data_IF_640884141218
#
_entry.id   IF_640884141218
#
_cell.length_a   1.000
_cell.length_b   1.000
_cell.length_c   1.000
_cell.angle_alpha   90.00
_cell.angle_beta   90.00
_cell.angle_gamma   90.00
#
_symmetry.space_group_name_H-M   'P 1'
#
loop_
_entity.id
_entity.type
_entity.pdbx_description
1 polymer ?
#
# COMPACT_ATOMS: atom_id res chain seq x y z
N UNK A 1 -4.30 10.01 19.54
CA UNK A 1 -4.23 8.52 18.75
C UNK A 1 -3.43 7.54 19.62
N UNK A 2 -3.02 6.10 19.72
CA UNK A 2 -2.61 5.66 20.04
C UNK A 2 -1.17 5.19 19.42
N UNK A 3 -1.28 5.21 18.56
CA UNK A 3 0.04 4.72 17.28
C UNK A 3 -0.33 5.76 15.77
N UNK A 4 0.66 5.82 15.24
CA UNK A 4 0.27 6.10 13.74
C UNK A 4 1.43 5.40 13.21
N UNK A 5 1.15 5.85 11.38
CA UNK A 5 2.18 5.11 10.92
C UNK A 5 2.05 5.95 9.11
N UNK A 6 3.16 6.07 8.60
CA UNK A 6 2.90 7.02 7.11
C UNK A 6 2.93 6.32 5.90
N UNK A 7 2.04 6.42 5.19
CA UNK A 7 3.13 6.47 3.29
C UNK A 7 3.22 7.15 2.93
N UNK A 8 4.28 7.11 2.28
CA UNK A 8 4.67 8.33 1.32
C UNK A 8 5.29 7.84 -0.72
N UNK A 9 4.63 8.35 -0.98
CA UNK A 9 5.81 8.67 -2.67
C UNK A 9 5.23 9.78 -3.44
N UNK A 10 6.49 9.69 -4.12
CA UNK A 10 6.93 10.53 -5.20
C UNK A 10 6.27 10.94 -6.31
N UNK A 11 5.92 11.90 -6.74
CA UNK A 11 5.77 11.86 -8.36
C UNK A 11 5.88 13.31 -9.34
N UNK A 12 6.36 13.00 -10.09
CA UNK A 12 6.19 14.20 -10.96
C UNK A 12 5.17 14.43 -11.89
N UNK A 13 4.91 15.94 -11.61
CA UNK A 13 2.88 15.87 -12.11
C UNK A 13 3.38 16.62 -13.63
N UNK A 14 2.58 17.10 -14.22
CA UNK A 14 2.58 17.73 -15.46
C UNK A 14 3.24 18.81 -16.18
N UNK A 15 3.63 19.42 -14.85
CA UNK A 15 4.28 20.76 -14.81
C UNK A 15 5.71 20.57 -14.53
N UNK A 16 5.90 19.15 -14.86
CA UNK A 16 7.64 18.98 -13.98
C UNK A 16 8.14 19.29 -12.93
N UNK A 17 6.87 19.31 -12.08
CA UNK A 17 7.48 19.82 -10.21
C UNK A 17 6.78 18.25 -9.59
N UNK A 18 7.99 17.73 -8.90
CA UNK A 18 7.78 17.08 -8.07
C UNK A 18 6.94 16.80 -7.04
N UNK A 19 5.82 16.19 -7.19
CA UNK A 19 4.99 16.04 -5.49
C UNK A 19 5.14 15.13 -4.73
N UNK A 20 5.13 15.60 -3.46
CA UNK A 20 5.07 14.24 -2.13
C UNK A 20 4.07 14.31 -2.04
N UNK A 21 3.08 13.11 -2.01
CA UNK A 21 2.06 13.05 -1.13
C UNK A 21 2.35 11.92 0.12
N UNK A 22 1.72 12.21 1.33
CA UNK A 22 2.25 11.94 2.75
C UNK A 22 0.52 11.42 3.35
N UNK A 23 0.66 10.44 3.25
CA UNK A 23 -0.60 9.73 4.11
C UNK A 23 -0.80 9.38 5.82
N UNK A 24 -1.57 9.44 6.29
CA UNK A 24 -1.24 8.80 7.69
C UNK A 24 -2.29 7.90 8.12
N UNK A 25 -2.36 6.82 8.37
CA UNK A 25 -2.59 5.60 8.88
C UNK A 25 -2.91 6.05 10.13
N UNK A 26 -3.76 6.06 11.66
CA UNK A 26 -3.65 6.00 12.97
C UNK A 26 -4.85 5.23 13.18
N UNK A 27 -4.57 4.62 14.48
CA UNK A 27 -5.17 3.35 15.40
C UNK A 27 -5.67 4.24 16.85
N UNK A 28 -6.75 4.43 16.89
CA UNK A 28 -7.01 4.67 18.62
C UNK A 28 -7.22 3.23 19.69
N UNK A 29 -7.26 3.90 20.69
CA UNK A 29 -7.20 2.34 21.90
C UNK A 29 -8.36 1.32 21.35
N UNK A 30 -9.47 2.13 21.07
CA UNK A 30 -11.08 0.75 20.26
C UNK A 30 -10.12 0.52 19.18
N UNK A 31 -9.42 0.10 18.58
CA UNK A 31 -8.73 -0.37 17.62
C UNK A 31 -9.12 0.25 16.26
N UNK A 32 -9.97 1.84 16.10
CA UNK A 32 -10.45 2.57 14.96
C UNK A 32 -9.51 2.80 14.50
N UNK A 33 -9.75 2.49 13.04
CA UNK A 33 -8.43 3.13 12.21
C UNK A 33 -8.93 4.65 11.23
N UNK A 34 -8.09 5.36 11.09
CA UNK A 34 -8.28 6.40 10.57
C UNK A 34 -7.21 6.58 9.31
N UNK A 35 -7.84 6.48 8.53
CA UNK A 35 -6.88 6.95 6.75
C UNK A 35 -6.97 7.72 6.43
N UNK A 36 -5.80 8.88 6.10
CA UNK A 36 -6.61 9.85 5.30
C UNK A 36 -4.62 10.97 4.39
N UNK A 37 -4.95 11.54 3.26
CA UNK A 37 -3.78 12.61 2.88
C UNK A 37 -3.66 13.38 4.08
N UNK A 38 -2.71 13.10 4.63
CA UNK A 38 -2.46 14.54 5.31
C UNK A 38 -1.71 15.92 4.92
N UNK A 39 -0.93 15.91 4.17
CA UNK A 39 -0.17 16.68 2.92
C UNK A 39 -0.10 16.48 1.40
N UNK A 40 0.22 17.54 0.74
CA UNK A 40 0.77 17.31 -0.66
C UNK A 40 1.61 18.48 -0.69
N UNK A 41 3.63 18.21 -0.47
CA UNK A 41 3.87 19.13 -0.67
C UNK A 41 5.26 19.31 -2.32
N UNK A 42 4.61 20.11 -3.22
CA UNK A 42 5.43 20.83 -4.12
C UNK A 42 6.96 20.75 -3.68
N UNK A 43 7.62 19.95 -4.45
CA UNK A 43 9.34 20.18 -4.47
C UNK A 43 9.79 20.91 -5.73
N UNK A 44 9.79 22.18 -5.20
CA UNK A 44 9.93 23.21 -6.29
C UNK A 44 11.52 23.08 -6.57
N UNK A 45 12.96 23.00 -5.97
CA UNK A 45 14.17 23.18 -6.58
C UNK A 45 15.41 21.65 -5.80
N UNK A 46 14.51 20.90 -5.41
CA UNK A 46 15.34 19.73 -4.89
C UNK A 46 14.34 18.67 -3.97
N UNK A 47 14.67 17.65 -4.10
CA UNK A 47 13.94 16.12 -3.71
C UNK A 47 14.75 15.19 -2.60
N UNK A 48 15.76 16.15 -2.05
CA UNK A 48 16.28 15.04 -1.41
C UNK A 48 15.58 14.39 -0.32
N UNK A 49 15.98 13.07 0.63
CA UNK A 49 15.47 12.50 1.25
C UNK A 49 15.41 13.69 2.84
N UNK A 50 16.71 14.47 3.11
CA UNK A 50 16.55 15.02 3.98
C UNK A 50 14.99 16.41 3.70
N UNK A 51 15.29 17.17 2.45
CA UNK A 51 13.97 17.93 2.03
C UNK A 51 12.97 17.40 2.33
N UNK A 52 12.49 16.32 2.02
CA UNK A 52 11.33 15.46 1.92
C UNK A 52 10.74 15.19 3.47
N UNK A 53 11.56 14.93 4.68
CA UNK A 53 11.91 15.03 6.10
C UNK A 53 11.41 16.07 6.69
N UNK A 54 12.43 16.95 6.39
CA UNK A 54 11.87 18.51 6.44
C UNK A 54 10.02 18.82 6.57
N UNK A 55 9.65 18.77 5.72
CA UNK A 55 8.20 18.43 5.06
C UNK A 55 6.98 17.81 5.86
N UNK A 56 7.93 16.36 5.78
CA UNK A 56 6.84 15.25 6.93
C UNK A 56 6.99 15.97 8.10
N UNK A 57 8.29 16.38 8.56
CA UNK A 57 8.11 16.50 9.97
C UNK A 57 7.17 18.07 10.51
N UNK A 58 7.48 19.13 9.44
CA UNK A 58 6.59 20.13 9.84
C UNK A 58 5.15 19.73 9.42
N UNK A 59 4.20 18.69 8.46
CA UNK A 59 3.50 18.34 8.40
C UNK A 59 3.02 17.44 9.54
N UNK A 60 3.68 16.18 10.41
CA UNK A 60 3.66 15.49 11.59
C UNK A 60 3.42 16.51 12.70
N UNK A 61 4.21 17.74 12.74
CA UNK A 61 4.16 19.01 14.01
C UNK A 61 2.51 18.98 13.65
N UNK A 62 2.26 20.10 12.95
CA UNK A 62 1.02 20.46 12.36
C UNK A 62 -0.42 19.53 12.79
N UNK A 63 0.07 18.42 12.53
CA UNK A 63 -1.39 17.38 12.75
C UNK A 63 -1.27 16.96 14.41
N UNK A 64 -0.18 17.83 15.26
CA UNK A 64 -0.01 17.73 16.81
C UNK A 64 0.45 15.76 16.77
N UNK A 65 1.50 15.16 16.04
CA UNK A 65 1.22 13.93 16.23
C UNK A 65 2.90 13.77 16.61
N UNK A 66 3.47 12.92 17.04
CA UNK A 66 4.79 13.06 17.84
C UNK A 66 5.46 11.61 17.46
N UNK A 67 6.88 11.93 16.66
CA UNK A 67 7.75 10.89 16.32
C UNK A 67 7.93 9.27 17.50
N UNK A 68 7.55 9.97 18.71
CA UNK A 68 7.52 8.75 19.70
C UNK A 68 6.60 7.82 19.67
N UNK A 69 5.47 7.97 18.85
CA UNK A 69 4.30 6.94 18.52
C UNK A 69 4.23 6.46 17.11
N UNK A 70 5.09 6.55 16.49
CA UNK A 70 5.18 6.45 14.90
C UNK A 70 5.80 4.89 14.84
N UNK A 71 4.90 4.28 14.27
CA UNK A 71 5.22 2.91 14.24
C UNK A 71 5.73 2.06 12.92
N UNK A 72 5.27 2.89 11.73
CA UNK A 72 5.75 3.03 10.23
C UNK A 72 5.70 3.34 9.50
N UNK A 73 6.76 3.57 8.33
CA UNK A 73 6.57 4.25 7.22
C UNK A 73 7.11 3.44 5.88
N UNK A 74 6.27 3.85 5.10
CA UNK A 74 5.73 2.60 3.65
C UNK A 74 5.93 4.29 2.72
N UNK A 75 7.33 3.60 1.81
CA UNK A 75 7.59 4.23 0.65
C UNK A 75 8.06 3.20 -0.55
N UNK A 76 7.87 3.87 -2.14
CA UNK A 76 8.23 3.33 -3.43
C UNK A 76 9.39 2.92 -3.30
N UNK A 77 10.25 2.81 -2.32
CA UNK A 77 12.10 2.35 -2.73
C UNK A 77 12.81 3.56 -3.03
N UNK A 78 12.29 4.58 -3.59
CA UNK A 78 13.78 5.20 -4.25
C UNK A 78 14.70 6.13 -3.54
N UNK A 79 15.60 6.43 -4.54
CA UNK A 79 17.08 6.29 -4.10
C UNK A 79 16.67 7.81 -2.68
N UNK A 80 16.02 8.44 -2.78
CA UNK A 80 16.30 9.64 -1.83
C UNK A 80 15.02 9.35 -0.71
N UNK A 81 14.27 8.21 -0.58
CA UNK A 81 13.51 7.40 0.40
C UNK A 81 14.39 6.56 1.07
N UNK A 82 15.11 5.85 0.67
CA UNK A 82 15.76 4.62 1.36
C UNK A 82 17.08 4.69 2.19
N UNK A 83 17.56 6.15 1.65
CA UNK A 83 19.39 6.40 1.95
C UNK A 83 19.19 6.40 3.78
N UNK A 84 19.87 5.33 4.42
CA UNK A 84 20.19 5.18 5.70
C UNK A 84 20.76 6.71 6.60
N UNK A 85 21.37 7.22 6.15
CA UNK A 85 21.91 8.53 6.07
C UNK A 85 21.05 9.83 5.67
N UNK A 86 20.85 9.71 4.46
CA UNK A 86 20.53 11.69 3.86
C UNK A 86 19.38 11.13 3.50
N UNK A 87 18.52 9.50 3.26
CA UNK A 87 17.43 9.19 2.61
C UNK A 87 16.07 9.55 3.83
N UNK A 88 14.91 9.73 3.59
CA UNK A 88 13.71 9.98 4.12
C UNK A 88 13.72 8.87 5.25
N UNK A 89 13.45 7.34 4.96
CA UNK A 89 13.44 6.62 5.77
C UNK A 89 14.28 6.45 7.00
N UNK A 90 15.40 7.06 6.68
CA UNK A 90 17.01 6.82 7.62
C UNK A 90 17.45 8.25 8.32
N UNK A 91 16.50 9.54 8.16
CA UNK A 91 15.96 10.71 8.69
C UNK A 91 14.65 10.41 10.17
N UNK A 92 13.51 9.35 9.27
CA UNK A 92 12.91 9.27 10.24
C UNK A 92 13.32 8.24 11.30
N UNK A 93 14.01 7.35 11.09
CA UNK A 93 14.68 6.64 11.96
C UNK A 93 15.23 7.17 13.31
N UNK A 94 16.19 8.06 12.52
CA UNK A 94 16.72 8.64 13.75
C UNK A 94 16.17 9.56 14.66
N UNK A 95 14.86 10.30 13.75
CA UNK A 95 14.20 11.31 14.79
C UNK A 95 13.48 10.16 15.62
N UNK A 96 12.66 9.15 15.70
CA UNK A 96 11.92 7.85 16.16
C UNK A 96 13.01 7.99 17.69
N UNK A 97 13.91 7.44 17.58
CA UNK A 97 15.06 6.43 18.30
C UNK A 97 15.55 7.72 19.25
N UNK A 98 15.81 8.99 18.99
CA UNK A 98 16.40 10.03 19.39
C UNK A 98 14.59 10.70 20.43
N UNK A 99 13.62 10.07 20.43
CA UNK A 99 12.44 10.24 21.03
C UNK A 99 12.69 9.41 22.60
N UNK A 100 13.62 7.92 22.14
CA UNK A 100 13.70 6.48 22.91
C UNK A 100 12.64 5.91 22.86
N UNK A 101 12.46 5.65 21.43
CA UNK A 101 11.47 4.91 20.97
C UNK A 101 11.97 3.54 19.97
N UNK A 102 11.15 3.18 19.96
CA UNK A 102 11.69 1.89 19.50
C UNK A 102 11.95 2.17 17.80
N UNK A 103 12.87 1.61 16.91
CA UNK A 103 12.48 2.26 15.35
C UNK A 103 11.51 1.90 14.62
N UNK A 104 10.96 2.96 13.70
CA UNK A 104 9.39 2.33 13.26
C UNK A 104 10.19 0.91 11.85
N UNK A 105 8.91 0.37 11.45
CA UNK A 105 9.05 -0.46 10.93
C UNK A 105 8.75 0.31 9.49
N UNK A 106 10.20 0.30 8.68
CA UNK A 106 10.19 0.70 7.45
C UNK A 106 9.98 -0.48 6.15
N UNK A 107 8.50 0.03 5.25
CA UNK A 107 8.29 -0.97 4.57
C UNK A 107 8.86 -0.17 3.10
N UNK A 108 9.12 -1.21 2.21
CA UNK A 108 9.51 -1.01 0.72
C UNK A 108 7.54 -1.58 0.40
N UNK A 109 6.83 -0.73 -0.94
CA UNK A 109 5.66 -1.15 -0.87
C UNK A 109 5.59 -2.22 -1.28
N UNK A 110 4.78 -2.87 -0.67
CA UNK A 110 4.02 -4.36 -2.05
C UNK A 110 4.07 -4.55 -2.90
N UNK A 111 2.89 -3.34 -3.41
CA UNK A 111 2.75 -3.31 -4.88
C UNK A 111 4.05 -3.26 -6.18
N UNK A 112 5.07 -2.09 -5.35
CA UNK A 112 5.94 -1.72 -6.06
C UNK A 112 7.10 -3.10 -5.99
N UNK A 113 7.05 -3.57 -5.28
CA UNK A 113 8.46 -5.02 -4.79
C UNK A 113 7.50 -6.03 -5.86
N UNK A 114 6.27 -6.49 -5.46
CA UNK A 114 5.92 -7.62 -6.54
C UNK A 114 5.95 -7.52 -8.25
N UNK A 115 5.99 -5.65 -8.64
CA UNK A 115 5.79 -5.21 -9.69
C UNK A 115 7.40 -5.25 -10.29
N UNK A 116 8.03 -5.41 -9.46
CA UNK A 116 9.53 -5.28 -9.96
C UNK A 116 10.32 -6.59 -9.43
N UNK A 117 9.19 -7.94 -9.18
CA UNK A 117 9.82 -9.10 -9.20
C UNK A 117 9.29 -9.62 -10.83
N UNK A 118 8.51 -8.66 -11.45
CA UNK A 118 7.97 -9.19 -12.87
C UNK A 118 8.63 -8.65 -13.53
N UNK A 119 8.89 -7.10 -13.72
CA UNK A 119 9.95 -6.32 -14.53
C UNK A 119 11.08 -7.28 -15.12
N UNK A 120 11.98 -8.10 -14.26
CA UNK A 120 12.86 -8.60 -14.09
C UNK A 120 12.88 -9.83 -14.90
N UNK A 121 11.82 -10.21 -15.08
CA UNK A 121 11.89 -11.68 -14.99
C UNK A 121 11.87 -12.16 -16.62
N UNK A 122 12.67 -13.55 -16.89
CA UNK A 122 12.67 -13.73 -18.67
C UNK A 122 11.59 -13.78 -19.02
N UNK A 123 10.46 -13.87 -18.74
CA UNK A 123 9.08 -13.86 -19.62
C UNK A 123 8.90 -12.27 -19.54
N UNK A 124 8.81 -11.22 -19.18
CA UNK A 124 8.75 -10.08 -19.50
C UNK A 124 7.94 -9.56 -20.27
N UNK A 125 8.73 -9.87 -21.56
CA UNK A 125 8.62 -8.86 -22.55
C UNK A 125 7.15 -10.27 -23.09
N UNK A 126 6.72 -11.54 -22.83
CA UNK A 126 5.75 -11.88 -23.42
C UNK A 126 4.40 -11.22 -22.09
N UNK A 127 4.72 -10.82 -21.24
CA UNK A 127 3.57 -10.42 -20.16
C UNK A 127 3.64 -8.97 -20.24
N UNK A 128 4.20 -8.16 -20.89
CA UNK A 128 4.09 -6.83 -21.52
C UNK A 128 3.29 -7.30 -22.49
N UNK A 129 3.13 -8.27 -23.20
CA UNK A 129 2.39 -7.92 -24.65
C UNK A 129 1.09 -8.11 -23.99
N UNK A 130 0.75 -9.52 -22.93
CA UNK A 130 -0.20 -9.76 -22.36
C UNK A 130 -1.21 -8.59 -21.86
N UNK A 131 -0.06 -7.83 -20.80
CA UNK A 131 -0.80 -6.50 -20.29
C UNK A 131 -1.03 -5.28 -21.05
N UNK A 132 -0.83 -5.22 -21.96
CA UNK A 132 -1.23 -4.47 -23.56
C UNK A 132 -2.62 -4.79 -24.06
N UNK A 133 -2.51 -6.17 -24.78
CA UNK A 133 -3.90 -6.88 -24.87
C UNK A 133 -4.65 -6.76 -23.99
N UNK A 134 -4.79 -7.27 -22.81
CA UNK A 134 -5.51 -7.27 -21.61
C UNK A 134 -6.05 -5.71 -21.94
N UNK A 135 -5.28 -4.37 -21.50
CA UNK A 135 -5.94 -3.14 -21.43
C UNK A 135 -6.56 -2.74 -22.53
N UNK A 136 -5.90 -2.95 -23.57
CA UNK A 136 -6.81 -2.98 -25.17
C UNK A 136 -8.18 -3.19 -25.07
N UNK A 137 -9.07 -4.71 -24.32
CA UNK A 137 -9.96 -5.26 -24.28
C UNK A 137 -10.60 -4.40 -23.62
N UNK A 138 -9.75 -3.98 -22.19
CA UNK A 138 -10.62 -3.12 -21.17
C UNK A 138 -11.22 -1.86 -21.91
N UNK A 139 -10.24 -1.51 -22.42
CA UNK A 139 -10.88 -0.24 -22.99
C UNK A 139 -11.92 -0.01 -24.02
N UNK A 140 -12.34 -1.26 -24.87
CA UNK A 140 -13.12 -1.04 -26.06
C UNK A 140 -13.91 -2.35 -25.81
N UNK A 141 -15.64 -1.94 -25.86
CA UNK A 141 -16.40 -2.68 -25.84
C UNK A 141 -16.63 -3.42 -27.16
N UNK A 142 -15.95 -3.03 -28.16
CA UNK A 142 -16.24 -3.84 -29.81
C UNK A 142 -15.39 -4.97 -29.10
N UNK A 143 -13.74 -4.88 -28.35
CA UNK A 143 -12.54 -5.83 -28.41
C UNK A 143 -13.04 -6.62 -27.38
N UNK A 144 -13.91 -6.25 -26.28
CA UNK A 144 -14.75 -7.01 -24.88
C UNK A 144 -15.58 -8.23 -26.00
N UNK A 145 -16.87 -8.12 -26.85
CA UNK A 145 -17.60 -8.31 -27.61
C UNK A 145 -16.73 -9.39 -28.63
N UNK A 146 -15.67 -8.93 -29.33
CA UNK A 146 -14.77 -9.65 -30.40
C UNK A 146 -14.56 -11.35 -29.34
N UNK A 147 -14.12 -10.80 -28.43
CA UNK A 147 -12.92 -11.79 -27.61
C UNK A 147 -14.20 -12.82 -26.70
N UNK A 148 -15.36 -12.00 -26.89
CA UNK A 148 -16.35 -13.11 -25.73
C UNK A 148 -16.97 -14.42 -27.53
N UNK A 149 -17.09 -13.47 -28.22
CA UNK A 149 -16.79 -14.50 -29.78
C UNK A 149 -15.86 -15.68 -30.05
N UNK A 150 -14.77 -14.64 -30.26
CA UNK A 150 -13.58 -15.70 -30.00
C UNK A 150 -13.19 -16.74 -29.25
N UNK A 151 -13.52 -16.92 -27.66
CA UNK A 151 -13.80 -17.79 -26.74
C UNK A 151 -14.77 -19.02 -27.12
N UNK A 152 -15.73 -18.43 -27.28
CA UNK A 152 -16.79 -19.65 -27.99
C UNK A 152 -16.41 -20.09 -29.29
N UNK A 153 -15.44 -19.78 -30.10
CA UNK A 153 -15.13 -20.77 -31.43
C UNK A 153 -14.20 -21.21 -30.87
N UNK A 154 -13.23 -20.85 -29.29
CA UNK A 154 -11.94 -21.64 -29.43
C UNK A 154 -12.62 -23.08 -28.71
N UNK A 155 -13.40 -22.64 -28.27
CA UNK A 155 -14.17 -23.98 -26.86
C UNK A 155 -14.64 -24.72 -28.23
N UNK A 156 -14.84 -24.37 -30.00
CA UNK A 156 -15.74 -25.57 -30.69
C UNK A 156 -14.51 -25.91 -31.32
N UNK A 157 -13.46 -25.54 -31.29
CA UNK A 157 -12.20 -26.07 -31.84
C UNK A 157 -11.81 -25.28 -33.23
N UNK A 158 -12.73 -24.32 -33.49
CA UNK A 158 -12.97 -23.31 -34.24
C UNK A 158 -11.67 -21.93 -34.52
N UNK A 159 -10.42 -22.42 -35.40
CA UNK A 159 -9.56 -21.38 -35.09
C UNK A 159 -9.31 -20.70 -36.31
N UNK A 160 -10.75 -20.67 -37.29
CA UNK A 160 -10.63 -19.60 -38.78
C UNK A 160 -10.08 -18.33 -38.00
N UNK A 161 -10.24 -17.28 -37.20
CA UNK A 161 -9.96 -16.76 -36.46
C UNK A 161 -8.21 -16.11 -36.22
N UNK A 162 -7.63 -17.40 -35.86
CA UNK A 162 -6.39 -17.94 -35.50
C UNK A 162 -5.37 -18.57 -36.58
N UNK A 163 -5.09 -17.91 -37.74
CA UNK A 163 -4.08 -18.58 -38.61
C UNK A 163 -2.56 -18.70 -37.77
N UNK A 164 -2.22 -18.41 -37.17
CA UNK A 164 -1.17 -18.92 -36.23
C UNK A 164 -1.28 -19.70 -35.09
N UNK A 165 -2.30 -20.18 -34.73
CA UNK A 165 -3.00 -21.17 -33.59
C UNK A 165 -2.86 -22.24 -34.52
N UNK A 166 -3.65 -22.36 -36.03
CA UNK A 166 -3.89 -23.00 -37.11
C UNK A 166 -2.67 -23.56 -37.64
N UNK A 167 -1.54 -22.95 -38.10
CA UNK A 167 -0.35 -23.26 -38.22
C UNK A 167 0.66 -24.49 -37.32
N UNK A 168 0.31 -23.51 -35.79
CA UNK A 168 0.46 -23.85 -34.54
C UNK A 168 0.37 -25.91 -34.61
N UNK A 169 -0.82 -25.65 -34.54
CA UNK A 169 -1.76 -26.94 -34.52
C UNK A 169 -1.22 -28.17 -35.73
N UNK A 170 -0.44 -27.86 -36.68
CA UNK A 170 0.01 -28.30 -37.21
C UNK A 170 1.39 -29.13 -37.56
N UNK A 171 2.08 -28.34 -36.87
CA UNK A 171 3.62 -28.37 -36.37
C UNK A 171 4.48 -28.97 -35.50
N UNK A 172 3.74 -28.50 -33.81
CA UNK A 172 4.56 -29.13 -32.88
C UNK A 172 3.64 -30.50 -31.72
N UNK A 173 3.98 -31.52 -31.66
CA UNK A 173 4.21 -32.16 -30.43
C UNK A 173 6.02 -31.55 -30.16
N UNK A 174 5.97 -30.40 -29.33
CA UNK A 174 7.34 -30.04 -28.19
C UNK A 174 6.92 -30.53 -27.71
N UNK A 175 7.62 -31.24 -26.54
CA UNK A 175 8.25 -31.43 -25.39
C UNK A 175 7.90 -29.70 -24.55
N UNK A 176 6.99 -29.93 -23.43
CA UNK A 176 7.29 -28.48 -22.28
C UNK A 176 8.67 -28.12 -22.19
N UNK A 177 8.75 -26.79 -22.29
CA UNK A 177 10.78 -26.77 -21.97
C UNK A 177 11.08 -26.52 -20.54
N UNK A 178 10.85 -27.20 -19.97
CA UNK A 178 10.92 -27.85 -18.77
C UNK A 178 12.32 -26.61 -17.51
N UNK A 179 13.64 -26.90 -18.97
CA UNK A 179 14.81 -26.09 -18.02
C UNK A 179 14.37 -24.76 -18.13
N UNK A 180 13.66 -24.09 -19.05
CA UNK A 180 13.57 -22.92 -19.53
C UNK A 180 12.51 -22.62 -18.12
N UNK A 181 10.87 -23.26 -17.30
CA UNK A 181 10.03 -22.94 -16.60
C UNK A 181 11.10 -23.04 -15.43
N UNK A 182 11.96 -23.84 -15.24
CA UNK A 182 12.64 -24.34 -14.05
C UNK A 182 13.76 -23.19 -13.57
N UNK A 183 14.38 -22.71 -14.61
CA UNK A 183 14.99 -21.00 -14.57
C UNK A 183 14.23 -19.74 -14.21
N UNK A 184 13.00 -19.43 -15.16
CA UNK A 184 12.55 -18.84 -14.40
C UNK A 184 11.83 -19.00 -12.91
N UNK A 185 11.43 -20.03 -12.04
CA UNK A 185 10.58 -19.82 -11.06
C UNK A 185 11.75 -20.06 -9.88
N UNK A 186 13.36 -20.17 -10.63
CA UNK A 186 14.51 -20.09 -9.93
C UNK A 186 14.48 -18.65 -9.64
N UNK A 187 14.87 -17.95 -10.61
CA UNK A 187 14.58 -16.30 -10.86
C UNK A 187 13.98 -15.43 -9.66
N UNK A 188 12.35 -15.74 -10.32
CA UNK A 188 11.72 -15.33 -9.28
C UNK A 188 11.69 -15.31 -7.60
N UNK A 189 11.85 -16.85 -7.34
CA UNK A 189 11.99 -17.35 -5.97
C UNK A 189 13.21 -16.13 -5.17
N UNK A 190 14.45 -16.18 -5.99
CA UNK A 190 15.55 -15.17 -5.59
C UNK A 190 14.72 -13.84 -5.47
N UNK A 191 14.23 -13.06 -6.68
CA UNK A 191 13.84 -11.64 -6.50
C UNK A 191 12.68 -11.81 -5.51
N UNK A 192 11.96 -12.45 -5.49
CA UNK A 192 11.09 -12.04 -4.41
C UNK A 192 11.73 -12.11 -2.51
N UNK A 193 12.99 -13.13 -2.52
CA UNK A 193 14.08 -13.16 -1.26
C UNK A 193 14.68 -12.18 -1.02
N UNK A 194 14.85 -11.63 -2.68
CA UNK A 194 15.91 -10.30 -2.21
C UNK A 194 15.43 -8.88 -2.04
N UNK A 195 14.03 -8.92 -2.94
CA UNK A 195 13.54 -7.80 -2.28
C UNK A 195 12.63 -7.54 -1.25
N UNK A 196 11.78 -8.53 -0.84
CA UNK A 196 10.22 -8.27 0.57
C UNK A 196 11.72 -9.12 1.59
N UNK A 197 13.02 -8.51 1.99
CA UNK A 197 13.65 -8.71 3.34
C UNK A 197 13.52 -7.71 4.22
N UNK A 198 12.50 -6.72 3.72
CA UNK A 198 11.60 -5.75 4.90
C UNK A 198 10.77 -6.74 5.84
N UNK A 199 9.62 -7.47 5.49
CA UNK A 199 8.56 -8.44 5.37
C UNK A 199 9.48 -9.67 6.30
N UNK A 200 10.59 -10.13 5.66
CA UNK A 200 10.95 -10.97 6.72
C UNK A 200 12.02 -10.50 7.82
N UNK A 201 12.87 -10.05 7.27
CA UNK A 201 12.63 -8.91 9.08
C UNK A 201 11.60 -8.75 9.91
N UNK A 202 10.53 -8.54 9.51
CA UNK A 202 9.36 -8.07 10.48
C UNK A 202 8.51 -9.57 11.24
N UNK A 203 8.98 -10.80 10.15
CA UNK A 203 8.32 -11.92 10.05
C UNK A 203 7.79 -12.24 11.35
N UNK A 204 8.61 -12.26 12.55
CA UNK A 204 8.26 -12.79 13.67
C UNK A 204 7.20 -11.92 14.49
N UNK A 205 7.23 -10.76 14.12
CA UNK A 205 5.93 -9.41 14.74
C UNK A 205 5.09 -9.99 13.81
N UNK A 206 5.06 -10.17 12.26
CA UNK A 206 3.63 -10.26 11.50
C UNK A 206 2.92 -11.57 11.77
N UNK A 207 3.60 -12.39 12.00
CA UNK A 207 3.54 -14.05 12.79
C UNK A 207 2.27 -13.75 14.03
N UNK A 208 2.95 -13.62 14.75
CA UNK A 208 2.46 -13.17 16.15
C UNK A 208 0.57 -12.31 15.99
N UNK A 209 0.64 -11.37 15.22
CA UNK A 209 -0.32 -10.43 14.52
C UNK A 209 -1.38 -11.66 13.66
N UNK A 210 -0.53 -12.25 13.05
CA UNK A 210 -1.41 -12.65 12.04
C UNK A 210 -2.69 -14.16 12.48
N UNK A 211 -1.61 -15.05 13.05
CA UNK A 211 -1.90 -16.14 14.12
C UNK A 211 -1.37 -16.55 15.01
N UNK A 212 -1.59 -15.81 16.36
CA UNK A 212 -1.25 -16.03 17.63
C UNK A 212 -1.52 -17.30 17.75
N UNK A 213 -2.15 -18.50 17.02
CA UNK A 213 -2.87 -19.32 17.55
C UNK A 213 -1.63 -20.42 17.22
N UNK A 214 -1.18 -20.37 16.15
CA UNK A 214 -0.18 -21.53 15.41
C UNK A 214 1.49 -21.29 15.73
N UNK A 215 1.94 -20.74 16.64
CA UNK A 215 2.71 -20.41 17.10
C UNK A 215 3.52 -21.26 18.32
N UNK A 216 4.74 -21.45 18.36
CA UNK A 216 5.15 -22.33 19.38
C UNK A 216 5.67 -21.74 20.03
N UNK A 217 5.43 -21.60 21.22
CA UNK A 217 5.66 -20.72 22.31
C UNK A 217 6.88 -20.51 22.85
N UNK A 218 7.90 -22.08 22.58
CA UNK A 218 9.25 -21.53 23.20
C UNK A 218 9.69 -20.24 22.14
N UNK A 219 9.39 -20.31 21.17
CA UNK A 219 9.92 -19.28 20.26
C UNK A 219 9.84 -17.64 19.90
N UNK A 220 8.35 -17.97 21.27
CA UNK A 220 8.16 -16.07 21.18
C UNK A 220 8.84 -15.30 22.00
N UNK A 221 9.05 -14.13 21.59
CA UNK A 221 9.48 -13.10 23.10
C UNK A 221 8.70 -13.50 24.61
N UNK A 222 9.80 -13.16 25.00
CA UNK A 222 8.88 -13.64 26.21
C UNK A 222 7.67 -12.53 27.29
N UNK A 223 7.80 -11.74 26.59
CA UNK A 223 6.73 -10.81 27.17
C UNK A 223 5.40 -11.24 26.54
N UNK A 224 5.00 -11.69 25.36
CA UNK A 224 4.11 -12.81 24.62
C UNK A 224 3.73 -14.36 25.07
N UNK A 225 4.60 -14.77 25.72
CA UNK A 225 4.29 -16.26 26.06
C UNK A 225 3.51 -16.63 26.95
N UNK A 226 3.06 -15.97 28.32
CA UNK A 226 1.76 -16.15 28.94
C UNK A 226 0.97 -15.70 28.56
N UNK A 227 0.27 -14.51 27.61
CA UNK A 227 -0.59 -14.30 27.11
C UNK A 227 -1.02 -14.81 25.97
N UNK A 228 -0.37 -15.56 25.38
CA UNK A 228 -0.34 -16.84 23.94
C UNK A 228 -1.03 -17.74 24.97
N UNK A 229 -0.13 -18.54 25.82
CA UNK A 229 -0.66 -19.89 26.21
C UNK A 229 -2.16 -19.51 27.20
N UNK A 230 -2.78 -18.33 27.63
CA UNK A 230 -4.07 -17.77 27.94
C UNK A 230 -5.32 -17.88 26.46
N UNK A 231 -4.64 -17.28 25.63
CA UNK A 231 -4.92 -17.73 24.55
C UNK A 231 -5.48 -18.86 23.85
N UNK A 232 -4.45 -19.33 23.86
CA UNK A 232 -5.07 -20.74 22.73
C UNK A 232 -5.24 -21.81 23.69
N UNK A 233 -5.58 -21.36 25.14
CA UNK A 233 -6.19 -22.33 26.26
C UNK A 233 -8.05 -21.77 26.25
N UNK A 234 -8.37 -20.80 25.88
CA UNK A 234 -9.77 -20.64 26.07
C UNK A 234 -10.41 -20.69 24.22
N UNK A 235 -11.00 -21.65 24.55
CA UNK A 235 -11.86 -21.88 22.93
C UNK A 235 -12.53 -21.30 22.06
N UNK A 236 -12.92 -20.13 22.78
CA UNK A 236 -14.11 -19.06 22.41
C UNK A 236 -13.50 -17.97 21.57
N UNK A 237 -12.28 -17.96 21.95
CA UNK A 237 -11.36 -17.17 21.50
C UNK A 237 -10.83 -17.30 20.15
N UNK A 238 -10.77 -18.69 20.00
CA UNK A 238 -10.49 -19.68 18.71
C UNK A 238 -11.39 -19.57 17.79
N UNK A 239 -12.70 -20.34 18.53
CA UNK A 239 -13.98 -19.79 17.37
C UNK A 239 -14.09 -18.06 16.97
N UNK A 240 -14.14 -17.12 17.58
CA UNK A 240 -14.38 -15.89 17.65
C UNK A 240 -13.24 -15.74 16.72
N UNK A 241 -12.00 -16.08 16.56
CA UNK A 241 -10.66 -15.55 15.91
C UNK A 241 -11.20 -16.08 13.95
N UNK A 242 -11.83 -17.33 14.52
CA UNK A 242 -12.30 -17.69 12.39
C UNK A 242 -13.39 -16.58 11.96
N UNK A 243 -14.19 -16.27 12.41
CA UNK A 243 -15.49 -15.71 12.41
C UNK A 243 -14.74 -13.78 12.02
N UNK A 244 -14.42 -13.38 12.71
CA UNK A 244 -14.15 -11.95 13.00
C UNK A 244 -12.68 -11.72 11.84
N UNK A 245 -12.52 -10.56 11.80
CA UNK A 245 -11.54 -9.84 11.22
C UNK A 245 -10.21 -9.53 12.26
N UNK A 246 -9.02 -9.53 12.04
CA UNK A 246 -8.29 -9.73 13.06
C UNK A 246 -8.44 -8.28 14.04
N UNK A 247 -8.41 -7.48 13.29
CA UNK A 247 -8.74 -6.34 13.94
C UNK A 247 -9.78 -5.78 14.94
N UNK A 248 -10.92 -6.55 14.66
CA UNK A 248 -12.36 -6.87 15.97
C UNK A 248 -11.50 -7.89 16.60
N UNK A 249 -11.22 -8.95 16.10
CA UNK A 249 -11.00 -10.06 17.04
C UNK A 249 -9.78 -9.51 18.55
N UNK A 250 -8.85 -8.50 17.63
CA UNK A 250 -7.72 -7.93 19.30
C UNK A 250 -8.79 -6.77 19.84
N UNK A 251 -9.33 -6.00 19.03
CA UNK A 251 -10.74 -5.50 19.73
C UNK A 251 -11.40 -5.41 20.77
N UNK A 252 -11.76 -6.40 20.77
CA UNK A 252 -12.44 -7.50 21.79
C UNK A 252 -11.64 -8.34 23.06
N UNK A 253 -10.52 -8.22 23.14
CA UNK A 253 -9.55 -8.48 24.00
C UNK A 253 -9.63 -8.29 25.39
N UNK A 254 -9.66 -8.49 26.58
CA UNK A 254 -9.11 -7.81 28.07
C UNK A 254 -8.18 -6.75 27.54
N UNK A 255 -7.83 -6.04 28.13
CA UNK A 255 -6.86 -5.23 29.03
C UNK A 255 -6.30 -6.19 29.59
N UNK A 256 -6.45 -6.01 30.47
CA UNK A 256 -5.65 -6.25 31.88
C UNK A 256 -5.44 -7.85 31.63
N UNK A 257 -5.59 -8.87 30.62
CA UNK A 257 -5.21 -9.89 30.13
C UNK A 257 -3.99 -10.04 29.49
N UNK A 258 -4.52 -9.04 27.87
CA UNK A 258 -3.78 -9.53 26.81
C UNK A 258 -3.06 -7.95 26.57
N UNK A 259 -2.55 -7.25 27.56
CA UNK A 259 -2.04 -5.87 27.23
C UNK A 259 -0.61 -5.49 25.79
N UNK A 260 0.01 -6.80 26.04
CA UNK A 260 1.00 -6.95 24.70
C UNK A 260 0.64 -7.55 23.73
N UNK A 261 -0.35 -8.10 23.39
CA UNK A 261 -1.05 -8.77 22.13
C UNK A 261 -1.76 -7.74 21.56
N UNK A 262 -2.36 -6.88 22.28
CA UNK A 262 -3.42 -5.71 22.20
C UNK A 262 -2.62 -4.09 21.04
N UNK A 263 -1.62 -4.27 22.48
CA UNK A 263 -0.56 -3.50 22.29
C UNK A 263 0.29 -3.48 20.68
N UNK A 264 0.62 -4.76 20.68
CA UNK A 264 1.38 -4.68 19.22
C UNK A 264 0.25 -5.13 18.33
N UNK A 265 -1.02 -5.61 18.28
CA UNK A 265 -1.45 -5.26 17.55
C UNK A 265 -2.48 -4.05 16.81
N UNK A 266 -2.12 -3.05 17.58
CA UNK A 266 -2.20 -1.90 17.21
C UNK A 266 -1.34 -1.29 16.74
N UNK A 267 0.38 -2.03 16.86
CA UNK A 267 1.35 -1.16 16.03
C UNK A 267 1.02 -1.64 15.06
N UNK A 268 0.95 -3.04 14.74
CA UNK A 268 1.22 -3.82 13.24
C UNK A 268 -0.30 -3.40 12.56
N UNK A 269 -1.12 -2.95 12.80
CA UNK A 269 -2.33 -2.40 12.32
C UNK A 269 -2.36 -0.92 11.73
N UNK A 270 -1.50 0.13 12.35
CA UNK A 270 -0.97 0.92 11.94
C UNK A 270 -0.31 0.80 10.87
N UNK A 271 0.38 -0.27 9.99
CA UNK A 271 1.03 -0.02 9.47
C UNK A 271 0.61 0.03 8.21
N UNK A 272 1.38 0.80 7.00
CA UNK A 272 1.10 0.84 5.39
C UNK A 272 1.62 -0.27 5.20
N UNK A 273 0.94 -1.41 4.27
CA UNK A 273 2.01 -1.94 3.91
C UNK A 273 1.91 -2.11 2.01
N UNK A 274 1.48 -0.71 1.84
CA UNK A 274 1.48 -0.45 0.22
C UNK A 274 1.45 0.99 0.42
N UNK A 275 2.04 1.97 -0.72
CA UNK A 275 1.55 3.01 -1.20
C UNK A 275 0.13 3.36 -1.91
N UNK A 276 -0.40 2.48 -2.19
CA UNK A 276 -1.71 2.02 -3.03
C UNK A 276 -2.59 3.72 -2.89
N UNK A 277 -2.78 4.02 -1.91
CA UNK A 277 -3.60 5.57 -1.86
C UNK A 277 -2.35 6.38 -2.10
N UNK A 278 -1.31 6.45 -2.51
CA UNK A 278 -0.54 7.65 -3.07
C UNK A 278 -1.04 7.57 -4.43
N UNK A 279 -0.63 6.48 -5.19
CA UNK A 279 -0.97 6.14 -6.91
C UNK A 279 -2.20 6.46 -7.08
N UNK A 280 -3.68 5.98 -6.28
CA UNK A 280 -4.54 6.68 -6.66
C UNK A 280 -4.33 7.96 -6.37
N UNK A 281 -4.04 8.92 -5.66
CA UNK A 281 -4.17 10.20 -5.57
C UNK A 281 -3.37 10.71 -6.70
N UNK A 282 -2.35 10.29 -6.96
CA UNK A 282 -1.50 10.74 -8.38
C UNK A 282 -2.30 10.55 -9.33
N UNK A 283 -2.79 9.78 -9.49
CA UNK A 283 -3.99 9.19 -11.01
C UNK A 283 -5.07 9.95 -10.91
N UNK A 284 -5.63 10.81 -9.75
CA UNK A 284 -6.26 11.74 -9.51
C UNK A 284 -5.97 13.25 -9.31
N UNK A 285 -4.76 13.19 -9.17
CA UNK A 285 -4.22 14.50 -9.42
C UNK A 285 -3.84 14.88 -10.95
N UNK A 286 -3.52 13.85 -11.68
CA UNK A 286 -3.21 13.91 -13.34
C UNK A 286 -4.39 14.27 -13.92
N UNK A 287 -5.55 13.58 -13.26
CA UNK A 287 -6.76 14.07 -14.19
C UNK A 287 -7.49 15.46 -13.47
N UNK A 288 -7.04 16.23 -12.35
CA UNK A 288 -7.32 17.38 -12.09
C UNK A 288 -7.07 18.06 -12.56
N UNK A 289 -4.98 18.00 -12.65
CA UNK A 289 -4.32 18.99 -13.35
C UNK A 289 -4.63 18.73 -14.85
N UNK A 290 -5.21 18.03 -15.35
CA UNK A 290 -5.40 17.93 -17.36
C UNK A 290 -6.57 18.36 -17.33
N UNK A 291 -7.51 18.74 -16.62
CA UNK A 291 -8.83 19.50 -17.05
C UNK A 291 -8.87 21.24 -16.44
N UNK A 292 -8.31 21.67 -15.34
CA UNK A 292 -7.81 22.82 -15.02
C UNK A 292 -6.71 23.36 -15.44
N UNK A 293 -5.62 22.75 -16.08
CA UNK A 293 -4.08 23.12 -16.99
C UNK A 293 -3.47 23.72 -16.70
N UNK A 294 -4.36 25.43 -16.03
CA UNK A 294 -3.04 26.17 -15.96
C UNK A 294 -2.85 26.86 -14.66
N UNK A 295 -4.39 26.98 -13.73
CA UNK A 295 -4.44 28.18 -12.65
C UNK A 295 -4.64 27.82 -11.17
N UNK A 296 -4.31 26.17 -11.11
CA UNK A 296 -4.71 25.59 -9.69
C UNK A 296 -2.99 26.70 -8.64
N UNK A 297 -3.08 27.11 -7.75
CA UNK A 297 -2.42 27.59 -6.87
C UNK A 297 -2.06 25.57 -5.67
N UNK A 298 -0.62 26.08 -5.37
CA UNK A 298 -0.70 24.50 -4.71
C UNK A 298 -1.70 24.02 -3.67
N UNK A 299 -1.87 25.42 -2.50
CA UNK A 299 -3.19 25.24 -1.59
C UNK A 299 -4.75 24.80 -2.63
N UNK A 300 -4.93 25.17 -3.65
CA UNK A 300 -5.96 24.60 -4.00
C UNK A 300 -6.00 23.54 -4.56
N UNK A 301 -4.75 22.82 -5.08
CA UNK A 301 -4.37 21.65 -5.64
C UNK A 301 -4.77 20.54 -4.36
N UNK A 302 -4.02 20.94 -3.46
CA UNK A 302 -3.97 20.30 -2.00
C UNK A 302 -5.47 20.10 -1.15
N UNK A 303 -6.23 21.18 -1.10
CA UNK A 303 -7.55 20.94 -0.98
C UNK A 303 -8.44 20.59 -1.53
N UNK A 304 -8.26 20.53 -3.46
CA UNK A 304 -8.73 19.65 -3.84
C UNK A 304 -8.70 18.11 -3.57
N UNK A 305 -7.38 17.70 -3.63
CA UNK A 305 -7.61 16.40 -3.82
C UNK A 305 -7.30 15.86 -2.08
N UNK A 306 -7.75 16.60 -1.08
CA UNK A 306 -7.96 16.38 0.44
C UNK A 306 -9.61 16.24 0.45
N UNK A 307 -10.25 17.10 -0.76
CA UNK A 307 -11.94 16.83 -0.51
C UNK A 307 -12.24 15.62 -1.32
N UNK A 308 -11.53 15.31 -2.80
CA UNK A 308 -11.63 14.15 -3.10
C UNK A 308 -10.82 12.91 -2.75
N UNK A 309 -9.92 12.72 -1.83
CA UNK A 309 -10.04 11.46 -0.96
C UNK A 309 -10.51 11.70 0.50
N UNK A 310 -11.07 12.42 1.05
CA UNK A 310 -11.46 12.31 2.61
C UNK A 310 -13.23 11.64 2.14
N UNK A 311 -13.52 10.54 2.81
CA UNK A 311 -14.98 10.69 3.41
C UNK A 311 -15.63 11.82 4.34
N UNK A 312 -16.00 12.61 3.77
CA UNK A 312 -16.34 14.04 3.99
C UNK A 312 -18.07 13.22 3.37
N UNK A 313 -18.79 13.25 4.94
CA UNK A 313 -20.25 13.92 4.45
C UNK A 313 -20.56 15.02 5.08
N UNK A 314 -20.19 16.16 4.06
CA UNK A 314 -20.28 17.31 3.47
C UNK A 314 -21.79 17.78 4.83
N UNK A 315 -21.73 18.77 5.69
CA UNK A 315 -22.56 19.03 6.76
C UNK A 315 -23.37 20.51 5.54
N UNK A 316 -23.95 20.34 4.64
CA UNK A 316 -24.78 21.26 3.74
C UNK A 316 -25.65 22.03 4.39
N UNK A 317 -25.83 21.28 5.76
CA UNK A 317 -27.53 22.38 6.84
C UNK A 317 -25.79 23.73 6.89
N UNK A 318 -25.13 23.87 7.39
CA UNK A 318 -24.34 24.67 8.40
C UNK A 318 -23.22 25.25 6.81
N UNK A 319 -23.07 24.51 5.59
CA UNK A 319 -22.76 25.71 4.83
C UNK A 319 -23.83 26.28 3.95
N UNK A 320 -25.22 26.20 4.10
CA UNK A 320 -26.18 26.48 3.46
C UNK A 320 -26.34 28.07 4.45
N UNK A 321 -26.18 27.80 5.85
CA UNK A 321 -26.56 28.95 6.78
C UNK A 321 -25.71 30.20 6.04
N UNK A 322 -24.65 30.24 5.76
CA UNK A 322 -23.25 31.16 5.41
C UNK A 322 -23.45 31.57 4.17
N UNK A 323 -24.26 31.11 3.22
CA UNK A 323 -24.44 31.57 1.85
C UNK A 323 -25.56 32.25 1.20
N UNK A 324 -25.51 33.56 1.01
CA UNK A 324 -26.53 34.04 0.68
C UNK A 324 -27.19 33.69 -0.84
N UNK A 325 -27.88 33.33 -0.59
CA UNK A 325 -28.63 33.02 -2.02
C UNK A 325 -29.21 34.00 -3.11
N UNK A 326 -28.59 34.38 -4.14
CA UNK A 326 -28.76 35.26 -4.92
C UNK A 326 -30.66 34.88 -5.94
N UNK A 327 -31.27 35.67 -5.20
CA UNK A 327 -32.15 35.24 -5.88
C UNK A 327 -32.03 35.92 -7.18
N UNK A 328 -32.54 34.91 -8.42
CA UNK A 328 -32.66 35.37 -9.49
C UNK A 328 -34.12 36.72 -10.16
N UNK A 329 -33.53 37.65 -9.95
CA UNK A 329 -34.88 38.80 -11.25
C UNK A 329 -35.34 38.13 -11.72
#
# INVERSE_FOLDING_TARGET
FKYFSIALDESTDTSDSAQVLLFVREVNESFEITEELAAVHSMKDSCTGNEIFLKVKESIFTLGLEFSILKGVTTDGERNMCGAHTGLVGNICKAVLETGAAAPMAIHCIIHQQALCGKNAPIYEVMNIVVQNVNYIRKNALSHRQLKNFLAEIEKKNLAHFPTCNKFKLENYKEFPTVFAVGVLTYLKEQFQTRFRDFKSAEDRIRIFENPFALKIETLPTEFQLEVIELISNNNFKDYFKEASLQQFYAMLPDESFPNLKKHAREIISIFSSTYLCEQTFSKMKYVKSKYRTNLSDEHLQATLLIGTKKFDANFQDILKDKQFQTSH
#
